data_IF_530502408034
#
_entry.id   IF_530502408034
#
_cell.length_a   1.000
_cell.length_b   1.000
_cell.length_c   1.000
_cell.angle_alpha   90.00
_cell.angle_beta   90.00
_cell.angle_gamma   90.00
#
_symmetry.space_group_name_H-M   'P 1'
#
loop_
_entity.id
_entity.type
_entity.pdbx_description
1 polymer ?
#
# COMPACT_ATOMS: atom_id res chain seq x y z
N UNK A 1 -2.43 2.30 16.41
CA UNK A 1 -3.62 2.71 16.66
C UNK A 1 -3.49 4.43 17.54
N UNK A 2 -2.53 4.25 17.78
CA UNK A 2 -2.21 5.75 18.56
C UNK A 2 -2.02 6.65 17.16
N UNK A 3 -1.12 6.79 16.18
CA UNK A 3 -0.87 7.59 14.87
C UNK A 3 -2.42 7.98 14.58
N UNK A 4 -3.03 6.58 14.12
CA UNK A 4 -4.34 7.34 13.17
C UNK A 4 -5.41 7.71 14.41
N UNK A 5 -5.46 7.66 15.48
CA UNK A 5 -6.32 8.46 16.16
C UNK A 5 -5.36 10.06 16.57
N UNK A 6 -4.12 9.98 16.99
CA UNK A 6 -3.55 11.59 16.48
C UNK A 6 -3.88 12.49 15.06
N UNK A 7 -4.02 11.73 13.80
CA UNK A 7 -4.56 12.26 13.25
C UNK A 7 -5.85 12.70 13.02
N UNK A 8 -6.77 11.81 13.88
CA UNK A 8 -8.24 11.91 13.98
C UNK A 8 -8.26 13.15 14.57
N UNK A 9 -7.65 13.38 16.17
CA UNK A 9 -7.83 14.50 16.89
C UNK A 9 -7.26 15.46 16.34
N UNK A 10 -5.97 16.01 15.22
CA UNK A 10 -5.47 16.82 14.46
C UNK A 10 -6.52 17.18 13.22
N UNK A 11 -7.87 16.38 13.16
CA UNK A 11 -8.79 16.77 12.10
C UNK A 11 -8.15 16.58 10.91
N UNK A 12 -7.34 15.73 10.55
CA UNK A 12 -6.50 15.56 9.04
C UNK A 12 -6.84 14.43 8.73
N UNK A 13 -7.92 14.72 8.11
CA UNK A 13 -8.71 13.53 7.07
C UNK A 13 -7.92 13.15 5.80
N UNK A 14 -6.91 13.99 5.42
CA UNK A 14 -6.20 13.83 3.80
C UNK A 14 -5.12 12.14 4.70
N UNK A 15 -4.06 13.05 5.51
CA UNK A 15 -3.77 11.98 5.80
C UNK A 15 -4.52 10.60 6.57
N UNK A 16 -5.76 10.37 7.02
CA UNK A 16 -6.42 9.16 6.89
C UNK A 16 -7.03 8.79 5.94
N UNK A 17 -7.13 9.90 4.93
CA UNK A 17 -7.13 8.63 3.56
C UNK A 17 -6.43 8.19 2.54
N UNK A 18 -5.20 8.81 2.97
CA UNK A 18 -4.11 7.79 2.66
C UNK A 18 -3.64 7.03 3.21
N UNK A 19 -3.83 7.23 4.58
CA UNK A 19 -3.40 5.52 5.81
C UNK A 19 -4.80 4.84 5.44
N UNK A 20 -5.93 5.15 5.17
CA UNK A 20 -6.81 4.09 4.83
C UNK A 20 -6.80 3.62 3.11
N UNK A 21 -5.99 4.14 2.63
CA UNK A 21 -5.57 3.56 0.95
C UNK A 21 -4.53 2.83 1.08
N UNK A 22 -3.60 3.18 1.96
CA UNK A 22 -2.36 2.18 2.36
C UNK A 22 -2.36 1.17 2.90
N UNK A 23 -3.66 1.22 3.91
CA UNK A 23 -3.85 -0.33 4.49
C UNK A 23 -4.26 -1.33 3.50
N UNK A 24 -5.49 -0.62 3.06
CA UNK A 24 -6.28 -1.57 1.74
C UNK A 24 -4.72 -2.12 0.48
N UNK A 25 -4.21 -1.12 -0.09
CA UNK A 25 -3.14 -1.83 -0.55
C UNK A 25 -2.60 -2.92 0.07
N UNK A 26 -2.37 -2.74 1.68
CA UNK A 26 -1.78 -4.01 2.40
C UNK A 26 -2.34 -5.16 2.90
N UNK A 27 -2.96 -5.15 2.36
CA UNK A 27 -4.63 -5.81 2.43
C UNK A 27 -4.83 -6.95 1.09
N UNK A 28 -5.23 -6.58 0.39
CA UNK A 28 -4.71 -6.63 -0.89
C UNK A 28 -3.41 -7.53 -1.48
N UNK A 29 -2.28 -6.69 -0.60
CA UNK A 29 -0.80 -7.25 -1.02
C UNK A 29 -0.68 -8.76 -0.32
N UNK A 30 -0.77 -8.65 0.56
CA UNK A 30 -0.78 -9.80 1.92
C UNK A 30 -1.99 -10.90 1.06
N UNK A 31 -2.69 -10.70 0.52
CA UNK A 31 -3.83 -11.75 0.63
C UNK A 31 -3.72 -12.19 -1.12
N UNK A 32 -2.82 -11.45 -2.10
CA UNK A 32 -2.18 -12.18 -3.03
C UNK A 32 -0.49 -12.79 -2.92
N UNK A 33 0.10 -11.84 -1.79
CA UNK A 33 1.45 -12.77 -1.13
C UNK A 33 0.85 -14.29 -0.35
N UNK A 34 0.30 -14.71 0.14
CA UNK A 34 -0.29 -16.36 0.79
C UNK A 34 -1.05 -16.91 -0.50
N UNK A 35 -0.67 -16.09 -2.06
CA UNK A 35 -1.49 -17.43 -3.07
C UNK A 35 -0.55 -18.55 -3.31
N UNK A 36 0.56 -18.17 -3.24
CA UNK A 36 1.73 -18.90 -3.54
C UNK A 36 2.89 -18.68 -3.07
N UNK A 37 4.14 -19.27 -3.09
CA UNK A 37 5.46 -19.30 -2.42
C UNK A 37 6.13 -18.09 -3.56
N UNK A 38 5.90 -17.91 -5.21
CA UNK A 38 6.58 -17.32 -5.77
C UNK A 38 6.10 -15.75 -5.57
N UNK A 39 4.96 -15.81 -5.20
CA UNK A 39 4.39 -14.27 -4.85
C UNK A 39 5.30 -14.19 -3.66
N UNK A 40 5.48 -14.51 -2.69
CA UNK A 40 5.57 -14.07 -1.56
C UNK A 40 7.21 -13.66 -1.50
N UNK A 41 7.99 -14.07 -2.40
CA UNK A 41 9.26 -14.15 -2.62
C UNK A 41 9.60 -12.90 -3.32
N UNK A 42 8.42 -12.94 -4.76
CA UNK A 42 8.06 -11.68 -5.16
C UNK A 42 8.18 -10.61 -4.39
N UNK A 43 7.06 -10.30 -3.22
CA UNK A 43 7.02 -9.12 -2.22
C UNK A 43 8.15 -8.96 -1.50
N UNK A 44 9.07 -9.77 -0.85
CA UNK A 44 10.31 -9.50 -0.32
C UNK A 44 10.99 -8.86 -0.42
N UNK A 45 11.64 -9.22 -2.17
CA UNK A 45 12.39 -8.68 -3.08
C UNK A 45 11.88 -7.59 -3.62
N UNK A 46 10.74 -6.84 -2.94
CA UNK A 46 10.10 -5.09 -3.51
C UNK A 46 10.87 -4.34 -3.10
N UNK A 47 11.20 -4.42 -1.90
CA UNK A 47 11.48 -3.20 -1.02
C UNK A 47 12.39 -2.76 -1.28
N UNK A 48 14.19 -3.93 -1.60
CA UNK A 48 15.44 -3.65 -1.93
C UNK A 48 15.44 -2.69 -3.18
N UNK A 49 14.41 -3.38 -3.79
CA UNK A 49 14.23 -2.82 -5.71
C UNK A 49 13.95 -1.22 -5.53
N UNK A 50 12.48 -1.22 -4.68
CA UNK A 50 12.50 0.25 -4.83
C UNK A 50 13.62 1.14 -4.09
N UNK A 51 13.89 0.88 -3.16
CA UNK A 51 15.53 1.64 -2.49
C UNK A 51 16.37 2.01 -3.49
N UNK A 52 17.02 1.05 -4.39
CA UNK A 52 17.72 1.06 -5.56
C UNK A 52 17.03 1.84 -6.46
N UNK A 53 15.72 1.69 -6.53
CA UNK A 53 15.14 2.87 -7.66
C UNK A 53 15.35 4.07 -7.40
N UNK A 54 15.02 4.59 -5.88
CA UNK A 54 15.08 5.76 -5.28
C UNK A 54 16.33 6.52 -5.28
N UNK A 55 17.43 5.55 -5.21
CA UNK A 55 18.51 6.14 -4.89
C UNK A 55 19.52 6.29 -6.11
N UNK A 56 19.20 5.51 -7.36
CA UNK A 56 19.26 5.55 -9.05
C UNK A 56 18.61 7.04 -9.53
N UNK A 57 17.57 7.48 -8.80
CA UNK A 57 16.98 8.54 -9.41
C UNK A 57 17.98 10.17 -8.68
N UNK A 58 18.21 9.90 -7.42
CA UNK A 58 19.23 10.52 -6.87
C UNK A 58 20.89 10.52 -7.32
N UNK A 59 21.35 9.73 -7.37
CA UNK A 59 22.74 9.83 -8.33
C UNK A 59 22.46 10.43 -9.90
N UNK A 60 21.31 9.93 -10.44
CA UNK A 60 21.49 10.27 -11.30
C UNK A 60 20.90 12.31 -11.29
N UNK A 61 20.44 12.60 -10.49
CA UNK A 61 20.00 13.57 -10.36
C UNK A 61 21.15 14.66 -9.26
N UNK A 62 22.00 13.57 -9.34
CA UNK A 62 23.57 14.68 -8.51
C UNK A 62 23.18 14.74 -7.17
N UNK A 63 22.27 13.88 -6.40
CA UNK A 63 21.73 14.09 -4.88
C UNK A 63 22.31 13.65 -4.34
N UNK A 64 22.70 12.49 -5.02
CA UNK A 64 23.74 11.41 -4.19
C UNK A 64 24.90 11.14 -4.52
N UNK A 65 25.89 10.62 -4.06
CA UNK A 65 26.91 10.42 -4.67
C UNK A 65 27.59 8.31 -4.56
N UNK A 66 28.38 7.88 -5.28
CA UNK A 66 28.71 6.31 -5.01
C UNK A 66 30.17 6.66 -5.10
N UNK A 67 30.89 6.51 -3.56
CA UNK A 67 32.43 6.32 -3.62
C UNK A 67 33.27 5.18 -3.49
N UNK A 68 33.86 4.65 -4.08
CA UNK A 68 35.01 3.72 -3.95
C UNK A 68 35.14 3.20 -2.70
N UNK A 69 35.25 2.66 -2.13
CA UNK A 69 35.80 2.40 -0.69
C UNK A 69 36.99 2.55 -0.15
N UNK A 70 37.71 1.98 -1.25
CA UNK A 70 39.63 1.92 -1.11
C UNK A 70 40.05 3.36 -1.89
N UNK A 71 39.64 3.89 -2.85
CA UNK A 71 40.03 5.21 -3.28
C UNK A 71 39.13 6.41 -3.12
N UNK A 72 38.39 6.50 -2.56
CA UNK A 72 37.42 7.76 -1.90
C UNK A 72 36.82 8.13 -3.35
N UNK A 73 37.39 7.60 -4.48
CA UNK A 73 36.95 8.63 -5.72
C UNK A 73 35.32 8.54 -5.85
N UNK A 74 34.99 9.66 -7.18
CA UNK A 74 33.64 9.15 -7.49
C UNK A 74 33.27 8.20 -8.65
N UNK A 75 32.82 7.00 -8.01
CA UNK A 75 32.17 5.50 -8.86
C UNK A 75 30.78 5.72 -9.47
N UNK A 76 30.08 6.91 -9.00
CA UNK A 76 28.86 6.86 -9.71
C UNK A 76 28.38 6.40 -11.09
N UNK A 77 29.00 7.48 -12.10
CA UNK A 77 29.22 7.12 -13.35
C UNK A 77 29.30 5.45 -13.98
N UNK A 78 29.92 5.00 -12.98
CA UNK A 78 30.10 3.30 -13.29
C UNK A 78 29.41 2.46 -13.00
N UNK A 79 29.20 3.26 -11.29
CA UNK A 79 27.47 2.12 -11.24
C UNK A 79 26.25 2.25 -11.77
N UNK A 80 25.85 3.41 -12.06
CA UNK A 80 25.05 3.73 -12.93
C UNK A 80 24.98 3.22 -14.43
N UNK A 81 25.97 2.97 -15.22
CA UNK A 81 25.91 1.74 -16.55
C UNK A 81 25.81 0.64 -15.98
N UNK A 82 26.37 -0.20 -14.97
CA UNK A 82 26.43 -1.22 -14.74
C UNK A 82 24.42 -1.92 -14.01
N UNK A 83 24.35 -1.03 -13.68
CA UNK A 83 22.76 -1.06 -13.01
C UNK A 83 22.08 -0.88 -14.01
N UNK A 84 22.39 0.08 -15.21
CA UNK A 84 20.98 -0.06 -16.36
C UNK A 84 20.96 -1.28 -17.10
N UNK A 85 21.89 -2.51 -17.06
CA UNK A 85 22.03 -3.61 -17.74
C UNK A 85 21.03 -4.53 -16.86
N UNK A 86 20.57 -4.55 -15.57
CA UNK A 86 19.86 -4.93 -15.00
C UNK A 86 18.78 -5.28 -15.54
N UNK A 87 17.60 -5.92 -15.81
CA UNK A 87 15.78 -5.90 -16.19
C UNK A 87 15.70 -6.06 -14.81
N UNK A 88 15.16 -5.37 -14.15
CA UNK A 88 14.36 -5.25 -13.33
C UNK A 88 12.92 -6.01 -13.39
N UNK A 89 12.50 -7.44 -12.94
CA UNK A 89 11.32 -7.76 -13.17
C UNK A 89 9.71 -6.67 -12.91
N UNK A 90 9.15 -6.80 -13.62
CA UNK A 90 7.73 -5.29 -13.47
C UNK A 90 6.86 -6.34 -12.38
N UNK A 91 6.80 -5.20 -11.50
CA UNK A 91 5.99 -5.35 -10.81
C UNK A 91 4.15 -5.63 -10.69
N UNK A 92 3.92 -6.37 -10.13
CA UNK A 92 2.37 -6.37 -10.21
C UNK A 92 1.54 -5.45 -9.70
N UNK A 93 0.95 -4.64 -10.34
CA UNK A 93 0.11 -3.19 -9.88
C UNK A 93 -0.82 -4.28 -8.75
N UNK A 94 -1.59 -3.27 -8.50
CA UNK A 94 -2.53 -3.70 -6.73
C UNK A 94 -3.82 -4.33 -7.58
N UNK A 95 -4.08 -3.71 -8.75
CA UNK A 95 -5.35 -4.37 -9.38
C UNK A 95 -5.30 -5.82 -10.03
N UNK A 96 -3.75 -5.94 -10.75
CA UNK A 96 -3.74 -6.78 -10.84
C UNK A 96 -3.68 -8.31 -9.51
N UNK A 97 -2.73 -8.05 -8.36
CA UNK A 97 -2.51 -8.53 -7.19
C UNK A 97 -4.41 -8.82 -6.88
N UNK A 98 -5.06 -8.09 -6.57
CA UNK A 98 -6.41 -8.20 -6.20
C UNK A 98 -7.37 -8.94 -7.01
N UNK A 99 -6.75 -8.96 -8.93
CA UNK A 99 -7.49 -10.11 -9.90
C UNK A 99 -6.95 -11.96 -9.23
N UNK A 100 -5.64 -11.48 -9.02
CA UNK A 100 -4.84 -13.03 -8.82
C UNK A 100 -5.18 -13.38 -7.54
N UNK A 101 -5.92 -12.76 -6.69
CA UNK A 101 -6.01 -12.65 -5.11
C UNK A 101 -7.59 -13.02 -5.22
N UNK A 102 -8.26 -12.97 -6.02
CA UNK A 102 -9.73 -13.28 -6.00
C UNK A 102 -10.69 -12.29 -5.15
N UNK A 103 -10.04 -10.77 -5.30
CA UNK A 103 -10.73 -9.96 -4.21
C UNK A 103 -11.04 -9.04 -4.84
N UNK A 104 -11.34 -8.51 -6.51
CA UNK A 104 -10.85 -7.69 -7.05
C UNK A 104 -12.53 -6.76 -6.79
N UNK A 105 -13.41 -6.84 -6.23
CA UNK A 105 -14.14 -6.01 -5.47
C UNK A 105 -13.75 -4.90 -4.82
N UNK A 106 -12.80 -5.56 -3.81
CA UNK A 106 -12.18 -4.59 -2.69
C UNK A 106 -11.26 -3.30 -3.46
N UNK A 107 -10.83 -3.96 -4.37
CA UNK A 107 -9.79 -2.97 -5.32
C UNK A 107 -10.95 -1.86 -5.88
N UNK A 108 -11.83 -2.27 -6.62
CA UNK A 108 -13.19 -1.24 -7.46
C UNK A 108 -14.13 -0.85 -6.73
N UNK A 109 -14.28 -1.19 -5.49
CA UNK A 109 -15.12 -0.07 -4.69
C UNK A 109 -14.50 0.40 -3.84
N UNK A 110 -13.56 0.02 -3.19
CA UNK A 110 -12.98 1.30 -2.07
C UNK A 110 -11.67 1.64 -2.48
N UNK A 111 -10.67 1.10 -3.20
CA UNK A 111 -9.33 1.38 -3.86
C UNK A 111 -9.55 2.45 -4.96
N UNK A 112 -10.26 2.75 -5.53
CA UNK A 112 -10.55 3.53 -6.81
C UNK A 112 -11.18 4.78 -5.88
N UNK A 113 -11.54 4.78 -5.27
CA UNK A 113 -12.29 6.05 -4.50
C UNK A 113 -11.24 7.03 -3.34
N UNK A 114 -10.70 5.74 -2.67
CA UNK A 114 -9.93 6.04 -1.80
C UNK A 114 -8.56 6.85 -2.66
N UNK A 115 -8.14 6.13 -3.81
CA UNK A 115 -7.19 6.57 -4.59
C UNK A 115 -7.32 7.93 -5.39
N UNK A 116 -8.70 7.84 -6.02
CA UNK A 116 -8.95 9.49 -6.24
C UNK A 116 -9.61 10.72 -5.33
N UNK A 117 -8.95 10.29 -4.05
CA UNK A 117 -9.45 11.35 -2.88
C UNK A 117 -7.50 12.00 -2.74
N UNK A 118 -6.72 11.07 -3.04
CA UNK A 118 -5.45 11.25 -2.71
C UNK A 118 -4.84 12.54 -3.97
N UNK A 119 -5.41 12.06 -5.29
CA UNK A 119 -4.68 12.74 -6.21
C UNK A 119 -5.84 14.05 -6.99
N UNK A 120 -7.25 14.03 -6.63
CA UNK A 120 -7.52 15.11 -6.90
C UNK A 120 -7.34 16.02 -5.67
N UNK A 121 -7.25 17.81 -5.81
CA UNK A 121 -7.37 19.07 -4.91
C UNK A 121 -8.25 18.48 -4.72
N UNK A 122 -8.50 18.06 -3.29
CA UNK A 122 -9.76 18.23 -3.05
C UNK A 122 -9.55 19.05 -1.76
N UNK A 123 -10.18 20.62 -2.02
CA UNK A 123 -10.65 21.51 -1.33
C UNK A 123 -10.34 21.55 0.15
N UNK A 124 -9.99 21.32 0.86
CA UNK A 124 -9.75 21.31 2.16
C UNK A 124 -10.99 21.72 3.03
N UNK A 125 -11.81 20.69 3.39
CA UNK A 125 -13.51 21.01 3.48
C UNK A 125 -13.62 22.86 4.53
N UNK A 126 -14.10 23.70 4.44
CA UNK A 126 -14.23 25.04 4.49
C UNK A 126 -14.89 24.76 5.84
N UNK A 127 -15.99 23.73 6.08
CA UNK A 127 -16.66 23.43 7.14
C UNK A 127 -16.00 22.34 7.97
N UNK A 128 -15.66 22.80 9.29
CA UNK A 128 -15.59 21.96 10.14
C UNK A 128 -15.99 20.81 10.50
N UNK A 129 -17.38 20.52 11.04
CA UNK A 129 -18.33 19.73 10.96
C UNK A 129 -18.25 18.58 8.92
N UNK A 130 -17.99 18.84 8.08
CA UNK A 130 -17.12 18.01 6.96
C UNK A 130 -16.39 17.31 7.24
N UNK A 131 -15.39 18.20 7.74
CA UNK A 131 -14.23 17.52 8.02
C UNK A 131 -14.20 16.50 9.08
N UNK A 132 -14.85 16.95 10.25
CA UNK A 132 -14.89 15.42 11.54
C UNK A 132 -15.63 14.32 10.76
N UNK A 133 -16.72 14.36 9.89
CA UNK A 133 -17.69 13.56 9.36
C UNK A 133 -16.44 13.11 8.54
N UNK A 134 -15.60 13.18 7.36
CA UNK A 134 -14.78 12.38 6.99
C UNK A 134 -13.35 12.03 7.55
N UNK A 135 -13.10 12.42 8.98
CA UNK A 135 -12.13 11.93 9.98
C UNK A 135 -12.96 10.63 10.34
N UNK A 136 -14.08 10.95 10.69
CA UNK A 136 -15.03 9.50 11.07
C UNK A 136 -15.12 8.22 10.65
N UNK A 137 -15.31 8.90 8.42
CA UNK A 137 -15.22 7.62 8.08
C UNK A 137 -14.24 6.81 7.54
N UNK A 138 -12.87 7.66 7.70
CA UNK A 138 -11.75 7.20 7.43
C UNK A 138 -10.83 6.43 8.83
N UNK A 139 -11.57 6.77 10.23
CA UNK A 139 -11.28 6.05 11.11
C UNK A 139 -12.15 4.63 11.20
N UNK A 140 -12.64 4.87 10.92
CA UNK A 140 -14.11 3.46 10.79
C UNK A 140 -13.20 2.26 9.82
N UNK A 141 -12.84 3.33 8.41
CA UNK A 141 -12.41 2.27 7.61
C UNK A 141 -11.33 2.12 7.58
N UNK A 142 -10.23 2.56 8.38
CA UNK A 142 -8.86 2.14 8.81
C UNK A 142 -8.97 0.73 9.94
N UNK A 143 -9.86 0.62 10.65
CA UNK A 143 -10.53 -0.22 11.86
C UNK A 143 -11.05 -1.32 11.35
N UNK A 144 -11.48 -0.55 10.07
CA UNK A 144 -12.43 -2.18 9.48
C UNK A 144 -11.11 -2.92 8.88
N UNK A 145 -10.48 -2.61 8.28
CA UNK A 145 -9.51 -2.56 6.72
C UNK A 145 -8.49 -3.38 8.11
N UNK A 146 -7.44 -2.80 9.20
CA UNK A 146 -7.08 -3.57 10.23
C UNK A 146 -7.54 -5.04 10.57
N UNK A 147 -9.05 -4.82 10.95
CA UNK A 147 -9.49 -6.04 11.17
C UNK A 147 -9.67 -7.15 9.77
N UNK A 148 -9.73 -7.01 9.03
CA UNK A 148 -9.88 -7.68 7.45
C UNK A 148 -8.30 -8.65 7.11
N UNK A 149 -7.66 -7.03 7.73
CA UNK A 149 -6.34 -7.95 7.56
C UNK A 149 -5.83 -8.78 8.39
N UNK A 150 -6.00 -9.06 9.63
CA UNK A 150 -5.90 -10.11 10.99
C UNK A 150 -6.38 -11.39 10.41
N UNK A 151 -8.00 -11.22 9.67
CA UNK A 151 -8.81 -12.32 10.02
C UNK A 151 -8.19 -12.92 8.57
N UNK A 152 -7.74 -12.09 7.42
CA UNK A 152 -6.83 -12.97 6.37
C UNK A 152 -6.08 -13.59 6.97
N UNK A 153 -5.04 -13.05 7.57
CA UNK A 153 -3.91 -13.78 8.39
C UNK A 153 -4.39 -15.14 9.09
N UNK A 154 -5.72 -14.58 9.97
CA UNK A 154 -5.93 -16.06 10.33
C UNK A 154 -6.52 -17.03 9.89
N UNK A 155 -7.38 -16.78 8.77
CA UNK A 155 -7.35 -17.60 7.79
C UNK A 155 -6.46 -18.48 7.30
N UNK A 156 -5.46 -17.92 6.86
CA UNK A 156 -4.53 -18.44 6.47
C UNK A 156 -3.51 -19.58 6.98
N UNK A 157 -3.68 -18.97 7.86
CA UNK A 157 -2.32 -19.57 9.31
C UNK A 157 -2.84 -20.32 9.72
N UNK A 158 -3.97 -20.69 10.31
CA UNK A 158 -4.86 -21.63 11.00
C UNK A 158 -5.69 -22.80 10.37
N UNK A 159 -5.85 -22.29 9.51
CA UNK A 159 -7.29 -23.06 8.80
C UNK A 159 -6.67 -23.04 6.97
N UNK A 160 -5.72 -22.42 6.65
CA UNK A 160 -5.32 -22.82 5.13
C UNK A 160 -6.09 -22.84 3.96
N UNK A 161 -7.07 -21.53 4.98
CA UNK A 161 -7.94 -20.83 3.70
C UNK A 161 -7.56 -19.95 3.33
N UNK A 162 -8.47 -19.43 1.78
CA UNK A 162 -7.69 -18.18 1.12
C UNK A 162 -9.16 -17.29 1.30
N UNK A 163 -8.94 -16.31 1.78
CA UNK A 163 -10.02 -15.22 1.51
C UNK A 163 -10.63 -15.03 0.23
N UNK A 164 -11.62 -15.08 0.14
CA UNK A 164 -12.57 -14.36 -0.76
C UNK A 164 -12.84 -13.12 -0.92
N UNK A 165 -13.81 -12.49 -1.82
CA UNK A 165 -14.56 -11.44 -1.78
C UNK A 165 -15.79 -11.06 -0.82
N UNK A 166 -16.48 -12.78 -0.91
CA UNK A 166 -17.77 -12.56 -0.02
C UNK A 166 -16.48 -12.45 1.81
N UNK A 167 -15.93 -13.30 2.19
CA UNK A 167 -15.41 -13.71 2.94
C UNK A 167 -15.06 -12.42 3.73
N UNK A 168 -14.50 -11.69 2.97
CA UNK A 168 -13.85 -10.02 3.05
C UNK A 168 -15.40 -9.03 3.15
N UNK A 169 -15.64 -9.21 2.50
CA UNK A 169 -17.02 -8.40 2.34
C UNK A 169 -18.30 -8.61 3.81
N UNK A 170 -17.81 -9.91 4.19
CA UNK A 170 -18.90 -10.12 5.47
C UNK A 170 -18.04 -9.61 6.47
N UNK A 171 -16.41 -9.51 6.51
CA UNK A 171 -15.55 -8.98 7.95
C UNK A 171 -15.89 -7.70 7.56
N UNK A 172 -15.60 -6.76 6.64
CA UNK A 172 -16.22 -5.32 6.45
C UNK A 172 -17.12 -5.42 6.82
N UNK A 173 -18.21 -5.69 7.47
CA UNK A 173 -19.95 -5.31 7.49
C UNK A 173 -20.53 -4.80 6.14
N UNK A 174 -20.19 -5.68 5.34
CA UNK A 174 -20.74 -4.73 3.28
C UNK A 174 -21.79 -5.91 3.09
N UNK A 175 -22.79 -7.11 3.91
CA UNK A 175 -23.19 -8.20 3.67
C UNK A 175 -23.89 -8.35 4.46
N UNK A 176 -24.29 -7.19 5.35
CA UNK A 176 -25.61 -6.97 6.12
C UNK A 176 -26.24 -6.25 5.13
N UNK A 177 -27.97 -6.65 5.38
CA UNK A 177 -28.84 -5.69 4.67
C UNK A 177 -28.97 -4.39 5.43
N UNK A 178 -29.14 -2.97 4.75
CA UNK A 178 -29.61 -2.14 5.19
C UNK A 178 -31.22 -2.34 5.57
#
# INVERSE_FOLDING_TARGET
MSGAAALGAARNAACLGILSRSLLEQLITVSWSIRSVENAESQIGAGPVEMAKALRINLKAGTAKIRDRHTGEDATADYLANEQKKQNPKRRSIEEQAKEAGILDLYTVFYRLLSLETHGHNDTPSEKSKSDKLCAIHLQGIGGISRAIGQACVWWLMHRHWPDNESLRDVLGLNTKA
#
